data_IF_308766513452
#
_entry.id   IF_308766513452
#
_cell.length_a   1.000
_cell.length_b   1.000
_cell.length_c   1.000
_cell.angle_alpha   90.00
_cell.angle_beta   90.00
_cell.angle_gamma   90.00
#
_symmetry.space_group_name_H-M   'P 1'
#
loop_
_entity.id
_entity.type
_entity.pdbx_description
1 polymer ?
#
# COMPACT_ATOMS: atom_id res chain seq x y z
N UNK A 1 -31.87 -19.00 6.12
CA UNK A 1 -31.07 -18.51 6.52
C UNK A 1 -29.81 -19.26 4.73
N UNK A 2 -29.72 -18.62 3.86
CA UNK A 2 -28.53 -19.54 2.65
C UNK A 2 -27.71 -18.78 2.82
N UNK A 3 -26.33 -19.00 3.43
CA UNK A 3 -24.70 -19.07 3.22
C UNK A 3 -24.70 -18.85 1.48
N UNK A 4 -23.93 -17.47 1.03
CA UNK A 4 -23.84 -17.17 -0.44
C UNK A 4 -22.62 -17.66 -0.72
N UNK A 5 -22.54 -18.84 -1.11
CA UNK A 5 -20.78 -19.43 -1.77
C UNK A 5 -20.70 -18.66 -3.26
N UNK A 6 -20.08 -17.44 -3.21
CA UNK A 6 -19.88 -16.52 -4.15
C UNK A 6 -18.10 -16.28 -4.61
N UNK A 7 -17.66 -16.07 -3.18
CA UNK A 7 -16.48 -14.83 -3.54
C UNK A 7 -14.74 -15.44 -4.16
N UNK A 8 -15.11 -16.63 -3.19
CA UNK A 8 -13.79 -17.72 -3.43
C UNK A 8 -13.72 -18.08 -4.86
N UNK A 9 -14.45 -18.49 -5.87
CA UNK A 9 -14.38 -18.86 -6.99
C UNK A 9 -13.84 -18.34 -8.40
N UNK A 10 -14.15 -16.86 -7.86
CA UNK A 10 -14.20 -16.19 -9.12
C UNK A 10 -11.91 -15.78 -9.01
N UNK A 11 -11.52 -15.84 -7.90
CA UNK A 11 -10.18 -15.74 -7.19
C UNK A 11 -9.35 -16.84 -8.21
N UNK A 12 -9.87 -17.81 -7.95
CA UNK A 12 -8.83 -18.96 -8.38
C UNK A 12 -8.47 -18.96 -10.06
N UNK A 13 -9.82 -17.96 -10.97
CA UNK A 13 -9.32 -18.11 -12.12
C UNK A 13 -8.48 -17.15 -12.68
N UNK A 14 -7.91 -16.53 -11.97
CA UNK A 14 -6.69 -15.59 -12.18
C UNK A 14 -5.27 -15.99 -11.83
N UNK A 15 -5.39 -16.93 -11.08
CA UNK A 15 -3.86 -17.34 -10.64
C UNK A 15 -2.76 -17.63 -11.69
N UNK A 16 -1.81 -17.74 -11.59
CA UNK A 16 -0.60 -17.68 -12.43
C UNK A 16 -0.84 -19.49 -12.77
N UNK A 17 -0.09 -19.83 -14.62
CA UNK A 17 -0.66 -20.87 -14.77
C UNK A 17 0.43 -21.86 -13.85
N UNK A 18 1.54 -21.02 -12.99
CA UNK A 18 2.62 -21.97 -12.05
C UNK A 18 1.65 -23.04 -11.33
N UNK A 19 0.52 -22.41 -10.56
CA UNK A 19 -0.32 -23.00 -9.27
C UNK A 19 -1.03 -23.58 -9.47
N UNK A 20 -1.22 -24.69 -11.56
CA UNK A 20 -1.88 -25.37 -11.85
C UNK A 20 -1.27 -26.79 -11.67
N UNK A 21 0.42 -27.13 -11.19
CA UNK A 21 1.31 -27.97 -11.50
C UNK A 21 1.68 -28.26 -9.89
N UNK A 22 0.92 -28.27 -8.48
CA UNK A 22 1.27 -28.56 -6.86
C UNK A 22 1.44 -26.52 -6.48
N UNK A 23 0.79 -26.74 -4.92
CA UNK A 23 1.08 -25.57 -4.36
C UNK A 23 2.08 -25.36 -3.87
N UNK A 24 3.08 -25.00 -4.38
CA UNK A 24 4.01 -23.66 -4.11
C UNK A 24 4.36 -23.37 -3.12
N UNK A 25 5.58 -23.52 -2.19
CA UNK A 25 5.39 -22.88 -1.12
C UNK A 25 5.57 -21.64 -1.16
N UNK A 26 4.54 -20.62 -0.66
CA UNK A 26 4.34 -19.35 -1.03
C UNK A 26 5.66 -18.77 -0.18
N UNK A 27 6.68 -18.81 0.77
CA UNK A 27 7.97 -18.51 1.17
C UNK A 27 8.78 -18.75 -0.05
N UNK A 28 9.11 -19.75 -0.66
CA UNK A 28 9.73 -20.14 -1.61
C UNK A 28 9.23 -19.28 -2.89
N UNK A 29 8.00 -18.44 -3.40
CA UNK A 29 7.79 -18.22 -4.03
C UNK A 29 7.86 -17.02 -3.78
N UNK A 30 8.12 -16.37 -2.92
CA UNK A 30 8.08 -15.10 -1.77
C UNK A 30 10.09 -14.65 -2.13
N UNK A 31 10.74 -15.15 -2.25
CA UNK A 31 12.39 -15.04 -1.96
C UNK A 31 12.81 -15.55 -3.59
N UNK A 32 11.93 -15.98 -4.29
CA UNK A 32 12.17 -15.82 -5.93
C UNK A 32 11.99 -14.27 -6.47
N UNK A 33 10.94 -13.77 -6.14
CA UNK A 33 10.35 -12.73 -5.80
C UNK A 33 11.02 -11.55 -5.38
N UNK A 34 11.41 -11.55 -4.38
CA UNK A 34 12.25 -11.13 -3.64
C UNK A 34 13.64 -10.95 -4.31
N UNK A 35 14.15 -11.83 -4.82
CA UNK A 35 15.38 -11.49 -5.35
C UNK A 35 15.15 -11.21 -6.68
N UNK A 36 14.09 -11.82 -7.85
CA UNK A 36 13.96 -11.16 -8.94
C UNK A 36 13.93 -9.50 -8.59
N UNK A 37 13.18 -9.18 -7.83
CA UNK A 37 12.79 -7.36 -7.81
C UNK A 37 13.69 -6.84 -7.22
N UNK A 38 15.27 -7.30 -6.68
CA UNK A 38 16.37 -6.76 -6.17
C UNK A 38 17.34 -6.37 -7.56
N UNK A 39 17.17 -7.02 -8.86
CA UNK A 39 17.81 -6.86 -9.69
C UNK A 39 17.40 -6.58 -11.00
N UNK A 40 15.81 -6.21 -11.26
CA UNK A 40 15.21 -5.31 -11.69
C UNK A 40 15.94 -4.32 -12.04
N UNK A 41 15.71 -3.04 -13.21
CA UNK A 41 16.44 -1.95 -13.45
C UNK A 41 15.36 -1.21 -12.77
N UNK A 42 16.09 -0.09 -11.85
CA UNK A 42 15.08 1.00 -10.87
C UNK A 42 14.30 2.12 -11.28
N UNK A 43 15.18 2.38 -12.32
CA UNK A 43 14.04 2.94 -13.34
C UNK A 43 12.98 2.33 -14.50
N UNK A 44 12.54 0.82 -14.21
CA UNK A 44 12.05 0.10 -14.60
C UNK A 44 10.88 -0.40 -13.73
N UNK A 45 9.27 -0.10 -14.11
CA UNK A 45 8.59 -0.94 -13.63
C UNK A 45 8.67 -2.46 -13.38
N UNK A 46 8.64 -3.57 -11.92
CA UNK A 46 8.04 -4.95 -11.96
C UNK A 46 7.73 -4.96 -13.23
N UNK A 47 8.38 -6.44 -13.79
CA UNK A 47 6.98 -6.90 -14.18
C UNK A 47 5.90 -7.78 -13.65
N UNK A 48 4.44 -7.90 -14.72
CA UNK A 48 3.60 -8.04 -14.08
C UNK A 48 3.64 -9.58 -13.35
N UNK A 49 4.01 -10.87 -13.93
CA UNK A 49 4.15 -11.59 -13.39
C UNK A 49 5.02 -11.28 -11.78
N UNK A 50 5.47 -11.09 -11.57
CA UNK A 50 6.62 -10.81 -10.00
C UNK A 50 5.05 -10.01 -9.18
N UNK A 51 4.30 -9.07 -9.55
CA UNK A 51 3.14 -8.65 -9.28
C UNK A 51 2.54 -9.76 -8.31
N UNK A 52 2.16 -10.68 -9.42
CA UNK A 52 1.42 -11.62 -9.61
C UNK A 52 1.14 -12.56 -8.49
N UNK A 53 2.55 -12.90 -8.20
CA UNK A 53 3.49 -13.76 -7.53
C UNK A 53 3.16 -13.30 -5.87
N UNK A 54 3.72 -11.69 -5.69
CA UNK A 54 3.25 -11.26 -4.25
C UNK A 54 1.82 -11.28 -4.19
N UNK A 55 0.70 -11.30 -5.12
CA UNK A 55 -0.60 -10.92 -4.20
C UNK A 55 -0.85 -12.60 -3.96
N UNK A 56 0.11 -13.39 -4.92
CA UNK A 56 -0.72 -14.94 -4.40
C UNK A 56 -0.04 -15.13 -3.04
N UNK A 57 1.19 -14.83 -2.89
CA UNK A 57 1.76 -15.08 -1.28
C UNK A 57 0.75 -14.09 -0.35
N UNK A 58 0.69 -13.44 -0.48
CA UNK A 58 0.04 -12.40 0.20
C UNK A 58 -1.51 -13.13 0.77
N UNK A 59 -2.24 -13.26 -0.60
CA UNK A 59 -3.47 -14.42 -0.05
C UNK A 59 -3.05 -15.17 0.85
N UNK A 60 -2.04 -16.26 0.48
CA UNK A 60 -1.59 -17.61 1.24
C UNK A 60 -0.74 -17.17 2.99
N UNK A 61 -0.28 -15.89 3.07
CA UNK A 61 0.09 -15.67 4.14
C UNK A 61 -0.91 -15.27 5.31
N UNK A 62 -2.07 -14.61 4.48
CA UNK A 62 -3.22 -13.96 4.93
C UNK A 62 -2.91 -12.30 5.19
N UNK A 63 -2.53 -11.78 4.32
CA UNK A 63 -2.61 -10.30 3.92
C UNK A 63 -3.46 -9.80 3.41
N UNK A 64 -4.57 -8.85 3.33
CA UNK A 64 -5.32 -7.78 2.31
C UNK A 64 -4.66 -8.20 1.14
N UNK A 65 -5.71 -7.93 0.10
CA UNK A 65 -4.71 -8.06 -1.38
C UNK A 65 -5.72 -6.59 -1.89
N UNK A 66 -4.96 -6.28 -2.66
CA UNK A 66 -4.97 -4.93 -3.53
C UNK A 66 -4.93 -5.78 -4.84
N UNK A 67 -6.27 -4.62 -6.03
CA UNK A 67 -6.11 -4.76 -7.00
C UNK A 67 -4.22 -4.82 -8.17
N UNK A 68 -4.44 -6.14 -8.69
CA UNK A 68 -3.17 -5.98 -9.37
C UNK A 68 -2.28 -4.43 -10.29
N UNK A 69 -4.15 -3.82 -10.91
CA UNK A 69 -3.64 -2.44 -11.57
C UNK A 69 -3.11 -1.70 -10.59
N UNK A 70 -3.53 -1.41 -9.60
CA UNK A 70 -3.45 -0.78 -7.95
C UNK A 70 -1.83 -0.30 -7.85
N UNK A 71 -1.39 -2.43 -7.53
CA UNK A 71 0.27 -2.58 -7.13
C UNK A 71 0.90 -2.30 -8.72
N UNK A 72 0.50 -2.38 -9.35
CA UNK A 72 1.31 -1.95 -10.79
C UNK A 72 1.14 -0.61 -11.01
N UNK A 73 0.54 0.21 -10.65
CA UNK A 73 0.78 1.54 -10.74
C UNK A 73 1.57 2.02 -9.43
N UNK A 74 1.21 1.41 -8.50
CA UNK A 74 2.18 1.79 -7.01
C UNK A 74 3.88 1.59 -7.15
N UNK A 75 4.08 0.33 -8.21
CA UNK A 75 5.35 0.15 -8.12
C UNK A 75 6.10 1.24 -9.37
N UNK A 76 5.32 1.31 -10.20
CA UNK A 76 5.64 2.27 -10.96
C UNK A 76 5.98 3.56 -10.72
N UNK A 77 5.14 4.16 -9.73
CA UNK A 77 5.34 5.57 -9.41
C UNK A 77 6.67 5.39 -8.11
N UNK A 78 6.34 4.03 -7.51
CA UNK A 78 7.91 4.44 -6.28
C UNK A 78 9.31 3.75 -7.16
N UNK A 79 9.38 3.24 -8.46
CA UNK A 79 10.86 3.51 -9.56
C UNK A 79 11.26 4.80 -9.66
N UNK A 80 10.16 6.13 -9.81
CA UNK A 80 10.48 7.35 -10.13
C UNK A 80 10.65 8.02 -8.85
N UNK A 81 10.34 7.41 -7.54
CA UNK A 81 10.46 8.57 -6.59
C UNK A 81 11.60 9.44 -5.92
N UNK A 82 11.73 10.37 -5.49
CA UNK A 82 12.65 11.26 -5.48
C UNK A 82 12.98 11.54 -4.10
N UNK A 83 12.21 10.80 -3.18
CA UNK A 83 12.50 11.12 -1.35
C UNK A 83 11.58 9.79 -0.66
N UNK A 84 11.28 9.80 0.49
CA UNK A 84 10.99 9.04 1.29
C UNK A 84 9.36 8.70 0.83
N UNK A 85 9.09 7.30 1.37
CA UNK A 85 7.23 7.13 0.94
C UNK A 85 7.15 6.76 2.04
N UNK A 86 5.56 7.11 2.03
CA UNK A 86 4.87 6.68 3.17
C UNK A 86 3.93 5.97 3.08
N UNK A 87 3.19 5.19 3.61
CA UNK A 87 1.97 3.66 3.34
C UNK A 87 1.46 3.84 4.62
N UNK A 88 0.40 3.91 3.88
CA UNK A 88 -1.07 4.19 5.29
C UNK A 88 -1.77 2.65 5.53
N UNK A 89 -1.52 1.42 6.29
CA UNK A 89 -2.58 0.49 6.01
C UNK A 89 -0.96 -0.44 5.34
N UNK A 90 -0.50 -1.67 5.76
CA UNK A 90 0.96 -1.98 5.54
C UNK A 90 0.35 -4.02 4.97
N UNK A 91 0.87 -4.30 4.30
CA UNK A 91 1.14 -5.62 3.28
C UNK A 91 2.20 -6.06 2.69
N UNK A 92 1.81 -7.16 1.94
CA UNK A 92 3.33 -7.39 0.66
C UNK A 92 3.45 -6.24 -0.27
N UNK A 93 2.79 -5.23 -0.53
CA UNK A 93 3.13 -4.07 -0.84
C UNK A 93 4.15 -3.04 -0.12
N UNK A 94 4.56 -3.32 1.53
CA UNK A 94 5.22 -3.01 1.88
C UNK A 94 6.69 -3.51 1.81
N UNK A 95 6.68 -4.98 1.69
CA UNK A 95 8.05 -5.55 0.71
C UNK A 95 8.35 -4.80 -0.68
N UNK A 96 7.15 -4.37 -1.30
CA UNK A 96 7.56 -4.58 -2.61
C UNK A 96 8.17 -2.69 -2.52
N UNK A 97 7.53 -2.25 -1.92
CA UNK A 97 8.08 -0.82 -1.86
C UNK A 97 9.16 -0.62 -1.04
N UNK A 98 9.71 -1.27 -0.14
CA UNK A 98 10.80 -1.56 0.12
C UNK A 98 12.11 -1.64 -0.22
N UNK A 99 11.63 -2.73 -1.08
CA UNK A 99 12.98 -2.84 -2.11
C UNK A 99 12.51 -2.02 -3.45
N UNK A 100 11.77 -1.47 -3.72
CA UNK A 100 11.68 -0.89 -5.60
C UNK A 100 12.62 1.35 -4.63
N UNK A 101 11.68 1.36 -3.62
CA UNK A 101 12.47 2.61 -3.03
C UNK A 101 13.95 2.58 -2.48
N UNK A 102 14.02 1.39 -1.38
CA UNK A 102 15.61 1.17 -1.04
C UNK A 102 16.96 1.25 -2.47
N UNK A 103 16.32 0.48 -3.46
CA UNK A 103 17.67 0.78 -4.63
C UNK A 103 17.43 2.44 -5.17
N UNK A 104 16.25 3.72 -4.83
CA UNK A 104 17.06 4.45 -4.66
C UNK A 104 17.35 5.40 -3.82
N UNK A 105 17.90 4.56 -2.79
CA UNK A 105 18.64 4.74 -1.87
C UNK A 105 17.13 5.88 -0.60
N UNK A 106 16.27 5.44 -0.77
CA UNK A 106 15.18 6.48 -0.13
C UNK A 106 14.56 5.40 1.08
N UNK A 107 13.88 5.89 2.10
CA UNK A 107 12.83 5.18 3.32
C UNK A 107 11.57 4.66 2.76
N UNK A 108 11.02 4.00 3.53
CA UNK A 108 9.73 3.60 3.47
C UNK A 108 9.05 3.86 5.41
N UNK A 109 8.10 4.62 5.52
CA UNK A 109 7.42 4.66 6.73
C UNK A 109 5.83 3.98 6.69
N UNK A 110 5.70 2.80 7.25
CA UNK A 110 4.65 2.38 6.64
C UNK A 110 3.74 2.40 8.43
N UNK A 111 2.47 2.79 8.39
CA UNK A 111 1.66 2.92 9.03
C UNK A 111 0.79 1.40 9.40
N UNK A 112 0.59 0.58 10.47
CA UNK A 112 -0.21 -0.32 10.65
C UNK A 112 -0.56 -0.51 11.80
N UNK A 113 -1.82 -0.61 12.17
CA UNK A 113 -3.15 -0.94 13.23
C UNK A 113 -3.03 -1.58 14.09
N UNK A 114 -2.73 -2.67 13.18
CA UNK A 114 -2.28 -4.57 13.50
C UNK A 114 -1.33 -4.85 14.10
N UNK A 115 -1.00 -5.37 15.20
CA UNK A 115 -0.12 -5.50 15.93
C UNK A 115 0.49 -6.67 15.87
N UNK A 116 -0.55 -7.75 15.23
CA UNK A 116 -0.55 -9.36 14.97
C UNK A 116 0.34 -9.18 13.27
N UNK A 117 -0.05 -8.08 12.19
CA UNK A 117 0.00 -7.84 10.73
C UNK A 117 1.68 -7.06 10.77
N UNK A 118 1.50 -6.28 11.74
CA UNK A 118 2.78 -5.49 11.97
C UNK A 118 3.99 -6.80 12.46
N UNK A 119 3.64 -7.71 13.28
CA UNK A 119 5.18 -8.41 13.77
C UNK A 119 5.37 -9.40 12.34
N UNK A 120 4.35 -9.73 11.95
CA UNK A 120 4.47 -10.47 10.76
C UNK A 120 5.32 -10.31 10.07
N UNK A 121 5.07 -8.50 9.40
CA UNK A 121 5.64 -8.01 8.43
C UNK A 121 7.41 -7.94 8.85
N UNK A 122 6.78 -7.37 10.42
CA UNK A 122 8.63 -7.35 10.52
C UNK A 122 9.30 -8.40 10.53
N UNK A 123 9.13 -9.73 10.61
CA UNK A 123 10.00 -11.23 10.59
C UNK A 123 10.37 -11.01 9.00
N UNK A 124 9.61 -10.55 8.34
CA UNK A 124 9.42 -11.15 6.91
C UNK A 124 10.76 -9.59 6.22
N UNK A 125 10.87 -8.20 6.98
CA UNK A 125 11.78 -7.12 6.78
C UNK A 125 12.56 -7.81 7.27
N UNK A 126 13.11 -8.58 8.29
CA UNK A 126 14.45 -9.30 9.10
C UNK A 126 14.26 -10.28 8.31
N UNK A 127 13.70 -11.14 7.57
CA UNK A 127 14.35 -12.35 6.44
C UNK A 127 14.83 -11.81 5.65
N UNK A 128 14.20 -10.74 5.13
CA UNK A 128 14.84 -10.29 3.45
C UNK A 128 16.09 -9.02 3.94
N UNK A 129 16.36 -8.98 5.31
CA UNK A 129 17.59 -7.87 5.33
C UNK A 129 16.90 -6.27 4.97
N UNK A 130 15.89 -6.00 4.71
CA UNK A 130 15.38 -4.78 4.27
C UNK A 130 15.81 -3.72 5.56
N UNK A 131 16.69 -3.12 5.31
CA UNK A 131 17.11 -1.45 6.52
C UNK A 131 16.18 -0.55 6.27
N UNK A 132 15.56 -0.32 5.02
CA UNK A 132 15.17 1.23 4.29
C UNK A 132 14.11 1.05 4.77
N UNK A 133 13.20 0.22 5.71
CA UNK A 133 11.57 0.08 5.97
C UNK A 133 11.67 0.47 7.41
N UNK A 134 10.82 0.90 7.61
CA UNK A 134 10.30 0.81 9.05
C UNK A 134 8.88 0.65 9.83
N UNK A 135 8.11 -0.57 9.92
CA UNK A 135 7.02 -0.30 9.95
C UNK A 135 6.41 0.18 11.52
N UNK A 136 5.69 0.82 11.59
CA UNK A 136 4.95 1.90 12.65
C UNK A 136 4.12 1.00 13.49
N UNK A 137 3.84 0.73 14.62
CA UNK A 137 2.40 0.26 15.05
C UNK A 137 1.91 1.56 15.42
N UNK A 138 1.00 1.56 15.09
CA UNK A 138 -0.27 3.17 14.84
C UNK A 138 -1.88 2.95 15.34
N UNK A 139 -1.74 2.52 16.21
CA UNK A 139 -3.54 2.17 17.33
C UNK A 139 -4.49 3.57 15.83
N UNK A 140 -5.53 2.96 15.53
CA UNK A 140 -6.40 4.38 15.42
C UNK A 140 -7.11 5.10 16.52
N UNK A 141 -6.82 5.80 16.17
CA UNK A 141 -7.44 7.01 17.46
C UNK A 141 -7.92 8.15 16.94
N UNK A 142 -9.82 8.75 17.89
CA UNK A 142 -9.87 10.16 17.72
C UNK A 142 -9.12 11.35 17.66
N UNK A 143 -8.96 12.17 16.38
CA UNK A 143 -9.10 13.24 16.44
C UNK A 143 -10.20 14.30 16.74
N UNK A 144 -11.24 13.84 17.40
CA UNK A 144 -12.46 14.90 17.07
C UNK A 144 -13.57 14.38 16.31
N UNK A 145 -13.02 15.25 15.40
CA UNK A 145 -14.49 14.61 14.00
C UNK A 145 -13.85 14.04 12.97
N UNK A 146 -12.37 13.46 13.32
CA UNK A 146 -12.26 11.80 12.23
C UNK A 146 -11.32 11.01 13.25
N UNK A 147 -11.23 9.99 13.10
CA UNK A 147 -10.64 9.00 13.31
C UNK A 147 -9.18 9.07 12.50
N UNK A 148 -8.14 8.74 12.83
CA UNK A 148 -6.59 8.80 12.13
C UNK A 148 -5.68 7.80 13.13
N UNK A 149 -4.88 7.23 12.24
CA UNK A 149 -3.61 6.24 12.92
C UNK A 149 -2.67 7.41 13.83
N UNK A 150 -2.49 7.24 14.85
CA UNK A 150 -2.00 7.59 16.04
C UNK A 150 -0.59 8.06 15.55
N UNK A 151 -0.41 9.21 14.99
CA UNK A 151 0.48 9.90 14.10
C UNK A 151 2.59 9.75 15.24
N UNK A 152 3.17 9.01 14.77
CA UNK A 152 4.30 8.92 15.53
C UNK A 152 5.77 10.21 15.46
N UNK A 153 5.08 11.13 15.84
CA UNK A 153 5.95 12.92 15.82
C UNK A 153 7.51 12.90 15.24
N UNK A 154 8.11 11.97 16.40
CA UNK A 154 8.99 11.54 16.37
C UNK A 154 10.18 10.56 15.93
N UNK A 155 9.51 9.85 15.18
CA UNK A 155 9.55 8.35 14.41
C UNK A 155 9.65 8.73 12.60
N UNK A 156 9.32 10.28 12.38
CA UNK A 156 8.97 10.28 11.15
C UNK A 156 10.30 11.23 10.70
N UNK A 157 10.60 11.22 9.26
CA UNK A 157 11.15 12.61 8.74
C UNK A 157 10.21 13.54 8.26
N UNK A 158 10.51 13.96 7.64
CA UNK A 158 9.68 15.07 6.72
C UNK A 158 9.90 14.80 5.28
N UNK A 159 9.02 15.40 4.69
CA UNK A 159 9.26 15.73 2.83
C UNK A 159 9.20 14.01 2.22
N UNK A 160 7.59 13.71 2.55
CA UNK A 160 7.10 12.47 1.60
C UNK A 160 7.22 12.69 0.43
N UNK A 161 7.61 12.10 -0.58
CA UNK A 161 7.62 12.27 -2.24
C UNK A 161 6.47 11.52 -3.12
N UNK A 162 6.23 10.72 -2.06
CA UNK A 162 5.16 9.30 -2.34
C UNK A 162 4.29 8.99 -0.99
N UNK A 163 3.38 8.72 -1.22
CA UNK A 163 1.91 8.24 -0.23
C UNK A 163 0.96 7.33 -1.05
N UNK A 164 1.52 6.07 -0.28
CA UNK A 164 0.59 4.95 -0.65
C UNK A 164 -0.71 5.00 0.58
N UNK A 165 -2.08 5.14 0.22
CA UNK A 165 -2.82 5.30 1.28
C UNK A 165 -3.86 4.20 0.81
N UNK A 166 -3.64 3.48 1.44
CA UNK A 166 -5.06 1.72 1.60
C UNK A 166 -5.57 1.63 2.83
N UNK A 167 -5.10 2.32 3.57
CA UNK A 167 -5.63 2.27 5.36
C UNK A 167 -5.87 3.61 6.08
N UNK A 168 -6.88 3.54 7.01
CA UNK A 168 -6.98 2.59 7.68
C UNK A 168 -8.32 1.83 7.35
N UNK A 169 -8.52 0.99 7.28
CA UNK A 169 -9.40 -0.41 7.12
C UNK A 169 -10.86 0.66 7.23
N UNK A 170 -11.92 0.15 6.37
CA UNK A 170 -13.46 0.60 6.81
C UNK A 170 -13.75 0.38 7.74
N UNK A 171 -13.89 -0.59 8.32
CA UNK A 171 -14.51 -0.83 9.20
C UNK A 171 -14.01 -0.78 11.02
N UNK A 172 -12.75 0.84 10.78
CA UNK A 172 -12.33 1.20 12.19
C UNK A 172 -12.49 2.64 12.15
N UNK A 173 -13.27 2.83 11.10
CA UNK A 173 -12.88 4.59 11.17
C UNK A 173 -14.69 4.97 10.22
N UNK A 174 -15.26 5.53 10.53
CA UNK A 174 -16.40 6.22 9.43
C UNK A 174 -15.75 7.55 9.18
N UNK A 175 -14.57 7.77 8.80
CA UNK A 175 -14.15 9.18 7.99
C UNK A 175 -13.37 8.68 7.26
N UNK A 176 -13.00 7.28 7.39
CA UNK A 176 -12.56 6.65 5.86
C UNK A 176 -10.90 7.60 6.57
N UNK A 177 -10.43 7.90 4.97
CA UNK A 177 -9.17 8.43 4.82
C UNK A 177 -8.48 9.44 5.19
N UNK A 178 -9.34 10.46 5.47
CA UNK A 178 -9.95 11.93 5.37
C UNK A 178 -8.62 12.33 6.31
N UNK A 179 -8.07 11.73 7.58
CA UNK A 179 -7.35 11.95 8.25
C UNK A 179 -5.60 12.02 7.82
N UNK A 180 -5.89 11.48 6.16
CA UNK A 180 -3.93 11.98 5.77
C UNK A 180 -4.06 13.03 6.06
N UNK A 181 -4.58 14.01 4.86
CA UNK A 181 -3.95 15.52 5.00
C UNK A 181 -4.07 16.41 6.33
N UNK A 182 -5.26 16.32 6.87
CA UNK A 182 -5.00 16.93 8.26
C UNK A 182 -4.01 16.62 9.13
N UNK A 183 -3.57 15.86 8.83
CA UNK A 183 -2.73 15.17 9.88
C UNK A 183 -0.60 15.38 9.18
N UNK A 184 -0.89 14.94 8.56
CA UNK A 184 0.04 14.93 7.49
C UNK A 184 0.81 15.68 6.36
N UNK A 185 -0.34 16.69 6.47
CA UNK A 185 0.10 17.71 5.14
C UNK A 185 1.62 18.17 5.55
N UNK A 186 1.91 18.82 6.53
CA UNK A 186 3.13 19.21 6.80
C UNK A 186 4.21 18.68 6.56
N UNK A 187 4.51 17.13 6.30
CA UNK A 187 5.44 16.32 5.99
C UNK A 187 5.45 15.54 5.15
N UNK A 188 4.34 16.23 4.10
CA UNK A 188 4.33 16.37 2.59
C UNK A 188 4.80 17.03 1.71
N UNK A 189 5.63 16.56 1.09
CA UNK A 189 6.76 17.79 -0.44
C UNK A 189 5.77 18.22 -1.21
N UNK A 190 5.68 19.46 -1.61
CA UNK A 190 4.73 20.76 -2.46
C UNK A 190 3.83 19.72 -3.74
N UNK A 191 5.30 18.84 -4.12
CA UNK A 191 4.42 18.09 -5.36
C UNK A 191 4.12 16.42 -5.04
N UNK A 192 4.23 15.85 -3.99
CA UNK A 192 3.64 14.20 -3.33
C UNK A 192 2.81 14.39 -3.95
N UNK A 193 2.94 12.72 -4.76
CA UNK A 193 1.77 12.28 -5.25
C UNK A 193 1.46 10.97 -4.14
N UNK A 194 -0.17 11.62 -4.00
CA UNK A 194 -1.06 10.23 -2.75
C UNK A 194 -1.34 9.03 -3.60
N UNK A 195 -1.06 8.22 -3.27
CA UNK A 195 -2.00 6.67 -4.46
C UNK A 195 -3.02 6.17 -3.56
N UNK A 196 -4.85 6.19 -4.28
CA UNK A 196 -5.38 6.59 -2.72
C UNK A 196 -6.43 4.67 -3.54
N UNK A 197 -6.31 3.42 -2.96
CA UNK A 197 -7.09 2.43 -3.52
C UNK A 197 -8.74 2.88 -3.26
N UNK A 198 -9.22 1.77 -3.62
CA UNK A 198 -11.11 1.61 -3.30
C UNK A 198 -11.34 3.01 -3.82
N UNK A 199 -11.61 4.20 -4.41
CA UNK A 199 -11.63 5.40 -4.74
C UNK A 199 -13.17 5.85 -4.86
N UNK A 200 -14.06 4.51 -5.44
CA UNK A 200 -15.37 4.24 -6.04
C UNK A 200 -15.72 4.28 -4.85
N UNK A 201 -15.80 3.63 -3.74
CA UNK A 201 -16.36 3.86 -2.30
C UNK A 201 -17.06 5.01 -2.05
N UNK A 202 -18.20 5.10 -1.51
CA UNK A 202 -18.43 6.95 -1.54
C UNK A 202 -18.20 7.59 -0.03
N UNK A 203 -17.75 6.73 0.80
CA UNK A 203 -16.66 7.48 1.72
C UNK A 203 -15.14 8.27 1.21
N UNK A 204 -14.91 7.44 0.44
CA UNK A 204 -13.81 7.32 -0.01
C UNK A 204 -13.96 8.82 -1.04
N UNK A 205 -14.64 8.69 -2.23
CA UNK A 205 -15.45 9.88 -2.98
C UNK A 205 -15.75 11.32 -2.13
N UNK A 206 -16.07 10.57 -0.98
CA UNK A 206 -16.49 12.43 -0.33
C UNK A 206 -15.16 12.58 0.44
N UNK A 207 -14.49 11.86 0.94
CA UNK A 207 -12.96 12.06 1.16
C UNK A 207 -12.52 13.07 0.38
N UNK A 208 -11.89 12.79 -0.94
CA UNK A 208 -11.35 13.41 -2.18
C UNK A 208 -12.21 14.16 -2.62
N UNK A 209 -13.27 14.63 -2.13
CA UNK A 209 -14.38 15.79 -1.94
C UNK A 209 -13.91 17.09 -1.27
N UNK A 210 -13.67 16.70 -0.30
CA UNK A 210 -13.28 17.38 1.02
C UNK A 210 -11.96 17.94 0.95
N UNK A 211 -11.33 17.09 0.81
CA UNK A 211 -9.84 17.34 -0.14
C UNK A 211 -9.22 18.48 -0.69
N UNK A 212 -10.26 18.35 -1.96
CA UNK A 212 -9.61 18.95 -3.19
C UNK A 212 -10.67 20.79 -2.65
N UNK A 213 -11.61 20.70 -1.42
CA UNK A 213 -12.06 22.18 -0.87
C UNK A 213 -10.84 22.33 -0.02
N UNK A 214 -10.28 21.74 0.53
CA UNK A 214 -9.51 22.06 1.76
C UNK A 214 -8.15 22.41 1.04
N UNK A 215 -7.57 21.97 0.28
CA UNK A 215 -6.29 21.99 -0.44
C UNK A 215 -6.25 22.10 -1.71
N UNK A 216 -5.32 22.42 -2.20
CA UNK A 216 -4.99 22.77 -3.53
C UNK A 216 -4.55 20.86 -4.48
N UNK A 217 -5.39 20.63 -5.13
CA UNK A 217 -4.76 19.05 -5.37
C UNK A 217 -5.66 18.75 -6.63
N UNK A 218 -4.57 17.82 -7.26
CA UNK A 218 -5.02 17.23 -8.48
C UNK A 218 -5.45 16.66 -8.23
N UNK A 219 -6.78 15.79 -9.20
CA UNK A 219 -6.86 14.17 -8.86
C UNK A 219 -7.27 13.37 -10.01
N UNK A 220 -6.57 12.37 -10.51
CA UNK A 220 -6.51 11.15 -11.67
C UNK A 220 -7.06 9.84 -10.97
N UNK A 221 -8.39 9.51 -11.53
CA UNK A 221 -8.98 8.40 -11.34
C UNK A 221 -8.43 7.62 -12.33
N UNK A 222 -7.99 6.03 -11.95
CA UNK A 222 -7.88 4.76 -12.59
C UNK A 222 -8.59 3.44 -12.20
N UNK A 223 -8.53 2.76 -13.28
CA UNK A 223 -9.59 1.66 -13.33
C UNK A 223 -11.10 1.56 -13.79
N UNK A 224 -11.58 0.83 -13.62
CA UNK A 224 -12.96 0.80 -14.42
C UNK A 224 -14.07 -0.13 -13.42
N UNK A 225 -13.47 -0.83 -12.53
CA UNK A 225 -14.54 -1.44 -11.79
C UNK A 225 -13.36 -1.55 -10.05
N UNK A 226 -12.49 -1.79 -10.42
CA UNK A 226 -11.53 -1.79 -9.28
C UNK A 226 -10.80 -0.40 -9.38
N UNK A 227 -11.13 0.56 -8.72
CA UNK A 227 -11.18 2.44 -9.32
C UNK A 227 -9.76 2.74 -7.80
N UNK A 228 -8.70 2.83 -8.40
CA UNK A 228 -8.10 4.24 -7.39
C UNK A 228 -7.51 5.45 -7.99
N UNK A 229 -7.41 6.16 -7.33
CA UNK A 229 -6.79 7.87 -7.59
C UNK A 229 -5.49 8.00 -7.45
N UNK A 230 -4.96 8.48 -7.72
CA UNK A 230 -3.60 9.39 -7.79
C UNK A 230 -3.75 10.57 -7.64
N UNK A 231 -3.19 11.67 -6.47
CA UNK A 231 -3.78 12.78 -5.55
C UNK A 231 -2.49 13.51 -5.80
N UNK A 232 -2.39 14.74 -7.10
CA UNK A 232 -1.25 15.31 -6.70
C UNK A 232 -1.26 16.73 -5.88
N UNK A 233 -0.24 16.86 -5.04
CA UNK A 233 -0.07 18.04 -4.39
C UNK A 233 0.59 19.18 -5.11
N UNK A 234 -0.80 20.59 -4.92
CA UNK A 234 0.08 21.15 -5.56
C UNK A 234 -0.14 22.95 -4.83
#
# INVERSE_FOLDING_TARGET
MRSSPGRGRKFLKQLPTRIRMGCPNPLNTLDEAIAALRVVDPSCCPPTYMISDLQWVGACLGFRQNSRAYLRHMAQKATGVQGDVLECGSGLSSLLLAVTAGRLGHRVHTFEHDAQTQAKLNNLVERYRLKNITIHHTPIISYGDFDWYKFPKHALGNNFHLVICDGPARHLTDSGRYGLFPIMRDQLDDHCRVMMDDSNRSIDRYVIRRWRKEHQIEVQSFGRFLQFAEITCC
#
